data_IF_710793935973
#
_entry.id   IF_710793935973
#
_cell.length_a   1.000
_cell.length_b   1.000
_cell.length_c   1.000
_cell.angle_alpha   90.00
_cell.angle_beta   90.00
_cell.angle_gamma   90.00
#
_symmetry.space_group_name_H-M   'P 1'
#
loop_
_entity.id
_entity.type
_entity.pdbx_description
1 polymer ?
#
# COMPACT_ATOMS: atom_id res chain seq x y z
N UNK A 1 0.93 -10.95 33.52
CA UNK A 1 0.92 -12.13 32.45
C UNK A 1 1.66 -11.58 31.09
N UNK A 2 2.51 -12.10 30.41
CA UNK A 2 3.19 -11.40 29.40
C UNK A 2 2.71 -12.41 28.41
N UNK A 3 2.07 -11.03 27.60
CA UNK A 3 1.19 -11.84 26.38
C UNK A 3 2.55 -12.33 25.05
N UNK A 4 2.73 -13.63 24.81
CA UNK A 4 3.20 -13.95 23.97
C UNK A 4 2.37 -14.12 23.22
N UNK A 5 3.13 -12.89 22.53
CA UNK A 5 2.56 -12.19 20.59
C UNK A 5 3.36 -13.13 19.86
N UNK A 6 3.36 -13.59 18.85
CA UNK A 6 4.24 -14.58 17.78
C UNK A 6 4.93 -13.56 17.12
N UNK A 7 6.00 -13.91 17.74
CA UNK A 7 7.28 -13.29 17.00
C UNK A 7 7.32 -12.64 14.94
N UNK A 8 6.20 -13.20 14.33
CA UNK A 8 5.85 -12.70 13.23
C UNK A 8 4.38 -13.20 12.64
N UNK A 9 3.92 -12.01 12.57
CA UNK A 9 2.33 -13.06 11.71
C UNK A 9 2.87 -12.29 10.14
N UNK A 10 2.27 -13.32 9.56
CA UNK A 10 2.01 -13.75 8.05
C UNK A 10 0.51 -12.62 7.84
N UNK A 11 1.13 -11.63 6.66
CA UNK A 11 -0.40 -11.17 6.70
C UNK A 11 -0.66 -11.32 5.11
N UNK A 12 -1.97 -11.46 4.67
CA UNK A 12 -1.95 -11.79 3.60
C UNK A 12 -2.27 -10.51 2.80
N UNK A 13 -1.69 -10.73 1.44
CA UNK A 13 -1.14 -9.56 0.50
C UNK A 13 -2.68 -8.76 0.01
N UNK A 14 -4.00 -9.66 0.18
CA UNK A 14 -4.90 -8.89 -0.05
C UNK A 14 -5.23 -7.47 1.37
N UNK A 15 -4.64 -7.82 2.07
CA UNK A 15 -5.29 -7.15 3.81
C UNK A 15 -4.37 -5.91 3.64
N UNK A 16 -2.68 -6.28 2.95
CA UNK A 16 -1.83 -5.25 2.74
C UNK A 16 -2.36 -4.24 1.71
N UNK A 17 -2.96 -4.71 0.61
CA UNK A 17 -3.30 -4.26 -0.35
C UNK A 17 -4.59 -3.21 -0.36
N UNK A 18 -5.36 -3.58 1.17
CA UNK A 18 -6.98 -2.93 1.40
C UNK A 18 -6.13 -1.25 2.27
N UNK A 19 -5.14 -1.98 2.83
CA UNK A 19 -4.21 -0.81 4.07
C UNK A 19 -3.59 0.38 3.16
N UNK A 20 -2.92 -0.38 2.08
CA UNK A 20 -2.32 0.71 1.45
C UNK A 20 -3.28 1.61 0.30
N UNK A 21 -4.51 1.30 -0.19
CA UNK A 21 -5.59 1.91 -0.61
C UNK A 21 -6.07 3.06 -0.12
N UNK A 22 -6.52 2.35 1.54
CA UNK A 22 -6.67 3.26 2.86
C UNK A 22 -5.61 4.63 2.72
N UNK A 23 -4.93 3.87 3.10
CA UNK A 23 -3.21 5.31 3.54
C UNK A 23 -3.67 6.99 2.07
N UNK A 24 -4.16 5.90 0.79
CA UNK A 24 -4.00 6.45 -0.67
C UNK A 24 -5.19 7.50 -0.27
N UNK A 25 -6.24 7.29 -0.01
CA UNK A 25 -7.31 8.04 0.20
C UNK A 25 -7.50 8.99 0.96
N UNK A 26 -7.13 8.96 2.35
CA UNK A 26 -6.98 9.85 2.87
C UNK A 26 -5.74 10.45 2.85
N UNK A 27 -4.41 10.59 2.31
CA UNK A 27 -3.46 11.54 1.81
C UNK A 27 -4.45 12.00 0.74
N UNK A 28 -4.98 11.48 0.11
CA UNK A 28 -5.21 12.38 -0.75
C UNK A 28 -6.67 13.65 -0.55
N UNK A 29 -7.29 12.82 0.30
CA UNK A 29 -8.41 13.65 1.40
C UNK A 29 -7.68 15.30 2.57
N UNK A 30 -6.55 14.75 2.45
CA UNK A 30 -5.59 16.11 3.56
C UNK A 30 -5.06 16.78 2.33
N UNK A 31 -5.29 16.66 0.25
CA UNK A 31 -4.99 17.23 0.26
C UNK A 31 -6.34 17.84 -0.87
N UNK A 32 -7.63 18.03 -0.18
CA UNK A 32 -8.47 18.29 -0.81
C UNK A 32 -8.69 17.52 -1.87
N UNK A 33 -8.13 16.19 -2.21
CA UNK A 33 -8.62 15.62 -3.84
C UNK A 33 -8.89 14.21 -3.09
N UNK A 34 -9.72 14.01 -4.77
CA UNK A 34 -10.47 12.39 -3.97
C UNK A 34 -9.96 11.54 -5.02
N UNK A 35 -9.89 10.12 -4.70
CA UNK A 35 -9.18 8.99 -5.33
C UNK A 35 -10.45 8.58 -5.96
N UNK A 36 -10.85 8.13 -7.40
CA UNK A 36 -11.76 7.97 -7.85
C UNK A 36 -11.89 6.25 -7.59
N UNK A 37 -13.06 5.87 -7.93
CA UNK A 37 -13.06 4.11 -8.05
C UNK A 37 -12.21 3.76 -9.18
N UNK A 38 -11.51 2.48 -9.49
CA UNK A 38 -10.93 1.95 -10.23
C UNK A 38 -9.70 2.90 -10.96
N UNK A 39 -9.14 4.36 -10.29
CA UNK A 39 -8.09 5.38 -10.16
C UNK A 39 -6.81 4.03 -10.48
N UNK A 40 -5.74 3.90 -11.58
CA UNK A 40 -4.71 3.31 -11.91
C UNK A 40 -3.48 4.43 -12.28
N UNK A 41 -2.41 3.54 -11.40
CA UNK A 41 -1.33 5.14 -11.20
C UNK A 41 -0.92 4.87 -12.93
N UNK A 42 -0.27 6.07 -13.14
CA UNK A 42 -0.06 6.92 -14.29
C UNK A 42 1.18 6.04 -14.72
N UNK A 43 1.68 5.54 -16.09
CA UNK A 43 2.21 4.92 -16.56
C UNK A 43 3.81 5.21 -15.78
N UNK A 44 4.40 6.34 -16.27
CA UNK A 44 5.51 6.96 -15.70
C UNK A 44 5.53 6.39 -13.72
N UNK A 45 4.66 6.45 -13.52
CA UNK A 45 4.34 6.37 -12.03
C UNK A 45 4.68 4.93 -11.87
N UNK A 46 3.95 3.80 -12.69
CA UNK A 46 4.37 2.32 -12.49
C UNK A 46 5.92 2.27 -12.93
N UNK A 47 6.44 3.15 -13.86
CA UNK A 47 7.71 2.52 -14.23
C UNK A 47 8.74 3.43 -12.86
N UNK A 48 8.58 3.87 -12.26
CA UNK A 48 9.35 4.68 -11.36
C UNK A 48 9.27 3.68 -9.93
N UNK A 49 8.24 2.82 -9.85
CA UNK A 49 7.80 2.26 -8.96
C UNK A 49 8.60 0.81 -9.24
N UNK A 50 8.62 0.14 -10.23
CA UNK A 50 9.44 -0.88 -10.78
C UNK A 50 10.59 -0.76 -10.47
N UNK A 51 11.13 0.54 -10.78
CA UNK A 51 12.67 0.84 -10.81
C UNK A 51 13.04 1.10 -9.11
N UNK A 52 12.37 1.18 -8.20
CA UNK A 52 12.43 0.85 -6.79
C UNK A 52 12.58 -0.65 -6.05
N UNK A 53 11.80 -1.38 -6.95
CA UNK A 53 11.69 -3.16 -6.25
C UNK A 53 12.96 -3.31 -6.13
N UNK A 54 13.05 -4.16 -4.84
CA UNK A 54 14.56 -4.66 -4.73
C UNK A 54 14.76 -5.67 -5.95
N UNK A 55 15.81 -6.03 -6.14
CA UNK A 55 16.23 -7.46 -7.21
C UNK A 55 15.60 -8.69 -6.45
N UNK A 56 14.37 -9.00 -7.06
CA UNK A 56 13.91 -10.20 -6.50
C UNK A 56 15.13 -11.27 -6.01
N UNK A 57 15.33 -11.83 -4.45
CA UNK A 57 15.96 -12.67 -3.98
C UNK A 57 15.75 -14.20 -4.02
#
# INVERSE_FOLDING_TARGET
MERRTPKKVVVSKAAVKRSAMRAVKASAKLEGRVVPAGHQRSAAAQAYLAKQQPPTR
#
